data_IF_611036901760
#
_entry.id   IF_611036901760
#
_cell.length_a   1.000
_cell.length_b   1.000
_cell.length_c   1.000
_cell.angle_alpha   90.00
_cell.angle_beta   90.00
_cell.angle_gamma   90.00
#
_symmetry.space_group_name_H-M   'P 1'
#
loop_
_entity.id
_entity.type
_entity.pdbx_description
1 polymer ?
#
# COMPACT_ATOMS: atom_id res chain seq x y z
N UNK A 1 14.73 7.66 17.11
CA UNK A 1 13.07 7.53 17.08
C UNK A 1 13.04 6.69 15.96
N UNK A 2 12.21 5.35 16.27
CA UNK A 2 12.03 4.60 15.11
C UNK A 2 10.57 4.72 14.68
N UNK A 3 10.18 5.58 12.92
CA UNK A 3 8.94 5.38 12.63
C UNK A 3 8.16 4.08 13.13
N UNK A 4 7.02 4.05 13.54
CA UNK A 4 6.20 2.64 14.12
C UNK A 4 5.30 2.87 13.15
N UNK A 5 4.62 1.87 11.88
CA UNK A 5 3.67 1.77 11.14
C UNK A 5 2.23 1.85 11.90
N UNK A 6 1.00 2.87 11.67
CA UNK A 6 0.02 2.98 12.73
C UNK A 6 -0.93 1.13 11.69
N UNK A 7 -1.62 0.74 12.26
CA UNK A 7 -2.36 -0.38 11.66
C UNK A 7 -3.41 0.09 11.11
N UNK A 8 -4.11 0.81 11.57
CA UNK A 8 -4.69 1.03 10.61
C UNK A 8 -4.88 2.29 9.15
N UNK A 9 -3.70 2.98 9.63
CA UNK A 9 -2.77 3.27 8.11
C UNK A 9 -2.37 2.43 7.25
N UNK A 10 -1.64 0.95 7.65
CA UNK A 10 -1.61 -0.33 6.97
C UNK A 10 -2.57 -0.56 6.21
N UNK A 11 -3.43 -1.38 7.27
CA UNK A 11 -4.67 -1.76 6.67
C UNK A 11 -5.68 -0.76 4.99
N UNK A 12 -5.91 0.91 5.75
CA UNK A 12 -5.95 1.41 4.35
C UNK A 12 -5.10 1.12 2.82
N UNK A 13 -4.15 1.34 3.14
CA UNK A 13 -2.89 1.07 2.11
C UNK A 13 -3.06 -0.41 1.43
N UNK A 14 -2.90 -1.37 2.36
CA UNK A 14 -3.68 -2.62 1.76
C UNK A 14 -4.83 -2.81 1.17
N UNK A 15 -5.74 -2.42 1.55
CA UNK A 15 -7.11 -2.02 0.87
C UNK A 15 -6.84 -1.60 -0.53
N UNK A 16 -6.31 -0.13 -0.36
CA UNK A 16 -5.82 0.48 -1.60
C UNK A 16 -5.39 -0.25 -2.62
N UNK A 17 -4.23 -1.16 -2.40
CA UNK A 17 -3.05 -1.78 -3.08
C UNK A 17 -3.95 -3.30 -3.88
N UNK A 18 -5.24 -3.38 -3.08
CA UNK A 18 -6.08 -4.71 -3.55
C UNK A 18 -6.63 -3.72 -4.66
N UNK A 19 -7.71 -2.80 -4.35
CA UNK A 19 -8.19 -2.11 -5.00
C UNK A 19 -7.42 -1.74 -6.67
N UNK A 20 -6.12 -1.58 -6.31
CA UNK A 20 -5.21 -0.69 -8.02
C UNK A 20 -5.39 -1.87 -8.36
N UNK A 21 -5.60 -3.49 -7.60
CA UNK A 21 -5.59 -4.55 -8.72
C UNK A 21 -6.77 -4.72 -9.29
N UNK A 22 -7.76 -4.07 -9.07
CA UNK A 22 -9.24 -4.38 -10.19
C UNK A 22 -8.84 -4.02 -11.58
N UNK A 23 -9.45 -4.79 -12.69
CA UNK A 23 -9.87 -4.29 -13.40
C UNK A 23 -10.75 -3.22 -13.69
N UNK A 24 -11.58 -3.12 -12.63
CA UNK A 24 -12.92 -2.09 -12.93
C UNK A 24 -12.13 -0.35 -12.96
N UNK A 25 -12.94 0.20 -13.81
CA UNK A 25 -12.07 1.52 -14.10
C UNK A 25 -12.40 2.27 -13.25
N UNK A 26 -14.14 2.30 -12.47
CA UNK A 26 -14.22 3.62 -11.49
C UNK A 26 -13.42 3.25 -10.33
N UNK A 27 -13.26 1.91 -9.93
CA UNK A 27 -12.38 1.47 -8.59
C UNK A 27 -10.91 2.33 -8.78
N UNK A 28 -10.28 1.87 -10.12
CA UNK A 28 -8.83 2.72 -10.32
C UNK A 28 -8.78 3.97 -10.57
N UNK A 29 -9.77 4.79 -10.95
CA UNK A 29 -9.81 6.23 -11.05
C UNK A 29 -10.35 6.42 -9.35
N UNK A 30 -10.97 6.02 -8.50
CA UNK A 30 -10.95 6.43 -6.85
C UNK A 30 -9.67 5.64 -6.32
N UNK A 31 -9.21 4.82 -6.73
CA UNK A 31 -7.76 4.60 -6.04
C UNK A 31 -6.30 5.69 -6.86
N UNK A 32 -6.48 6.62 -7.76
CA UNK A 32 -5.97 7.30 -8.69
C UNK A 32 -6.01 8.84 -7.52
N UNK A 33 -7.26 9.35 -7.40
CA UNK A 33 -7.46 10.20 -6.77
C UNK A 33 -6.94 9.79 -4.94
N UNK A 34 -7.11 8.26 -4.73
CA UNK A 34 -6.22 8.57 -3.26
C UNK A 34 -5.00 8.45 -3.31
N UNK A 35 -4.53 7.92 -4.34
CA UNK A 35 -2.92 8.12 -4.19
C UNK A 35 -2.38 9.59 -4.48
N UNK A 36 -2.87 10.10 -5.19
CA UNK A 36 -2.60 11.48 -5.23
C UNK A 36 -2.90 12.41 -3.95
N UNK A 37 -3.92 12.07 -3.34
CA UNK A 37 -3.77 13.17 -1.74
C UNK A 37 -2.60 12.46 -0.82
N UNK A 38 -2.81 10.73 -0.71
CA UNK A 38 -1.90 10.72 0.29
C UNK A 38 -0.19 10.59 -0.48
N UNK A 39 0.04 11.02 -1.32
CA UNK A 39 1.36 11.11 -1.76
C UNK A 39 1.98 12.75 -0.98
N UNK A 40 0.63 13.68 -1.14
CA UNK A 40 1.31 14.88 -0.12
C UNK A 40 1.65 14.14 1.18
N UNK A 41 1.80 13.43 1.78
CA UNK A 41 1.88 13.33 3.14
C UNK A 41 3.44 12.11 2.72
N UNK A 42 4.61 12.94 3.28
CA UNK A 42 5.76 12.15 3.55
C UNK A 42 5.92 11.18 4.23
N UNK A 43 5.24 10.97 5.20
CA UNK A 43 5.36 9.33 5.83
C UNK A 43 4.61 8.51 5.05
N UNK A 44 3.46 8.63 4.07
CA UNK A 44 2.88 7.96 3.21
C UNK A 44 3.70 6.50 1.93
N UNK A 45 4.88 7.53 1.56
CA UNK A 45 6.14 6.79 0.68
C UNK A 45 6.62 5.83 2.11
N UNK A 46 6.73 6.03 3.13
CA UNK A 46 7.50 4.75 4.28
C UNK A 46 6.77 3.64 4.16
N UNK A 47 5.27 4.34 4.56
CA UNK A 47 4.03 3.03 4.42
C UNK A 47 4.16 2.26 3.34
N UNK A 48 3.99 2.51 1.87
CA UNK A 48 4.19 1.71 0.80
C UNK A 48 5.59 1.27 0.87
N UNK A 49 7.04 1.72 1.33
CA UNK A 49 7.98 0.70 1.57
C UNK A 49 7.67 0.08 2.39
N UNK A 50 7.50 -0.42 3.71
CA UNK A 50 7.43 -1.01 4.63
C UNK A 50 6.26 -2.31 3.97
N UNK A 51 5.17 -1.74 3.52
CA UNK A 51 4.44 -3.05 2.69
C UNK A 51 5.12 -3.65 1.61
N UNK A 52 5.41 -3.24 0.58
CA UNK A 52 6.46 -3.10 -0.09
C UNK A 52 7.17 -4.83 0.38
N UNK A 53 8.33 -3.80 0.96
CA UNK A 53 9.16 -4.71 1.59
C UNK A 53 8.73 -5.75 2.46
N UNK A 54 8.05 -5.95 2.94
CA UNK A 54 6.93 -7.26 3.88
C UNK A 54 6.24 -8.07 2.87
N UNK A 55 5.34 -7.50 2.17
CA UNK A 55 4.83 -8.60 1.24
C UNK A 55 5.86 -9.33 -0.09
N UNK A 56 6.69 -8.14 -0.07
CA UNK A 56 7.73 -9.35 -0.95
C UNK A 56 8.19 -10.32 -0.48
N UNK A 57 8.32 -10.04 0.97
CA UNK A 57 9.55 -11.47 1.74
C UNK A 57 8.14 -12.78 1.73
N UNK A 58 6.76 -12.74 1.36
CA UNK A 58 5.74 -13.19 2.10
C UNK A 58 5.84 -14.19 0.31
N UNK A 59 5.98 -13.54 -0.82
CA UNK A 59 5.82 -14.06 -2.14
C UNK A 59 7.36 -15.18 -2.52
N UNK A 60 7.84 -15.31 -1.85
CA UNK A 60 9.31 -16.08 -2.37
C UNK A 60 9.63 -17.33 -1.35
N UNK A 61 8.56 -17.40 -0.39
CA UNK A 61 9.35 -19.18 -0.12
C UNK A 61 7.99 -19.76 -1.14
N UNK A 62 8.28 -20.48 -2.35
CA UNK A 62 8.21 -21.67 -3.20
C UNK A 62 9.07 -21.93 -3.62
N UNK A 63 10.03 -22.81 -3.04
CA UNK A 63 10.98 -23.87 -3.71
C UNK A 63 12.07 -24.28 -2.51
N UNK A 64 11.09 -25.26 -1.16
CA UNK A 64 12.36 -26.28 -1.02
C UNK A 64 12.99 -27.33 -2.24
#
# INVERSE_FOLDING_TARGET
MGWNPDRDALSQILGLLRESQSPDTVVQQSVQQKLEELNKFTDFNKYLIFVLTKLTTEGKYVGS
#
